data_IF_955847747008
#
_entry.id   IF_955847747008
#
_cell.length_a   1.000
_cell.length_b   1.000
_cell.length_c   1.000
_cell.angle_alpha   90.00
_cell.angle_beta   90.00
_cell.angle_gamma   90.00
#
_symmetry.space_group_name_H-M   'P 1'
#
loop_
_entity.id
_entity.type
_entity.pdbx_description
1 polymer ?
#
# COMPACT_ATOMS: atom_id res chain seq x y z
N UNK A 1 -63.76 0.24 -19.91
CA UNK A 1 -64.17 1.19 -20.13
C UNK A 1 -63.03 2.31 -19.77
N UNK A 2 -62.51 3.08 -21.00
CA UNK A 2 -62.06 3.37 -21.95
C UNK A 2 -61.15 3.60 -22.28
N UNK A 3 -60.15 2.85 -23.48
CA UNK A 3 -60.55 3.91 -24.89
C UNK A 3 -59.42 5.22 -25.16
N UNK A 4 -59.05 5.22 -25.81
CA UNK A 4 -58.80 5.92 -27.33
C UNK A 4 -57.64 7.27 -27.24
N UNK A 5 -56.90 7.64 -28.27
CA UNK A 5 -56.72 7.56 -29.24
C UNK A 5 -55.30 8.10 -29.78
N UNK A 6 -54.83 7.58 -30.50
CA UNK A 6 -53.69 8.32 -31.81
C UNK A 6 -53.31 9.74 -32.12
N UNK A 7 -52.14 9.76 -32.18
CA UNK A 7 -51.93 11.06 -32.72
C UNK A 7 -50.36 10.87 -33.73
N UNK A 8 -50.38 10.22 -35.10
CA UNK A 8 -48.99 10.26 -35.70
C UNK A 8 -48.60 11.59 -36.27
N UNK A 9 -47.70 11.90 -36.42
CA UNK A 9 -46.95 13.08 -36.97
C UNK A 9 -45.82 12.76 -37.21
N UNK A 10 -45.34 12.59 -38.76
CA UNK A 10 -44.32 11.87 -39.99
C UNK A 10 -43.93 13.40 -39.82
N UNK A 11 -42.08 12.90 -39.56
CA UNK A 11 -41.35 13.94 -40.38
C UNK A 11 -40.26 14.08 -41.27
N UNK A 12 -40.20 14.38 -42.62
CA UNK A 12 -39.79 13.96 -43.53
C UNK A 12 -38.09 13.30 -43.44
N UNK A 13 -37.77 12.37 -44.36
CA UNK A 13 -36.59 12.35 -44.56
C UNK A 13 -35.65 13.10 -45.54
N UNK A 14 -34.67 13.40 -45.09
CA UNK A 14 -33.67 14.33 -46.05
C UNK A 14 -33.13 13.78 -46.35
N UNK A 15 -33.15 13.34 -47.58
CA UNK A 15 -31.55 12.83 -48.13
C UNK A 15 -30.47 13.69 -49.12
N UNK A 16 -29.38 12.96 -48.27
CA UNK A 16 -28.26 14.15 -49.01
C UNK A 16 -27.57 13.50 -49.53
N UNK A 17 -27.23 14.20 -50.60
CA UNK A 17 -26.35 13.01 -51.70
C UNK A 17 -24.89 12.70 -51.30
N UNK A 18 -24.20 11.62 -51.49
CA UNK A 18 -22.82 11.66 -51.61
C UNK A 18 -21.76 12.21 -51.92
N UNK A 19 -21.01 13.39 -51.44
CA UNK A 19 -19.82 13.66 -51.74
C UNK A 19 -18.50 13.20 -52.05
N UNK A 20 -17.83 12.98 -53.03
CA UNK A 20 -16.78 12.58 -53.09
C UNK A 20 -15.65 12.74 -52.70
N UNK A 21 -15.00 11.66 -52.54
CA UNK A 21 -14.19 11.10 -51.71
C UNK A 21 -12.50 12.01 -52.52
N UNK A 22 -11.94 12.50 -51.91
CA UNK A 22 -10.77 13.24 -52.77
C UNK A 22 -10.05 12.45 -51.64
N UNK A 23 -9.00 11.73 -52.17
CA UNK A 23 -7.93 11.20 -51.63
C UNK A 23 -6.89 12.29 -50.88
N UNK A 24 -6.82 12.52 -50.21
CA UNK A 24 -5.56 13.30 -49.19
C UNK A 24 -4.56 12.23 -50.13
N UNK A 25 -3.52 13.12 -51.08
CA UNK A 25 -2.02 11.99 -50.71
C UNK A 25 -1.56 12.02 -49.91
N UNK A 26 -1.35 10.81 -48.56
CA UNK A 26 -0.13 10.81 -48.09
C UNK A 26 1.44 11.28 -48.24
N UNK A 27 1.79 12.19 -47.86
CA UNK A 27 3.27 12.31 -48.36
C UNK A 27 3.71 12.02 -47.60
N UNK A 28 4.80 10.85 -48.12
CA UNK A 28 5.47 10.27 -47.92
C UNK A 28 6.84 10.77 -47.07
N UNK A 29 7.04 11.11 -45.92
CA UNK A 29 8.11 12.22 -45.44
C UNK A 29 9.10 11.25 -45.83
N UNK A 30 10.07 11.70 -46.65
CA UNK A 30 11.17 11.16 -47.10
C UNK A 30 12.39 11.21 -46.34
N UNK A 31 12.64 10.07 -45.69
CA UNK A 31 13.59 9.67 -44.56
C UNK A 31 15.12 10.07 -45.28
N UNK A 32 15.48 10.88 -44.81
CA UNK A 32 16.90 11.46 -45.09
C UNK A 32 18.07 10.61 -44.39
N UNK A 33 18.49 9.81 -45.31
CA UNK A 33 19.37 8.72 -44.75
C UNK A 33 20.85 9.87 -44.96
N UNK A 34 21.54 9.93 -43.81
CA UNK A 34 22.99 10.63 -43.57
C UNK A 34 23.88 9.95 -43.84
N UNK A 35 25.15 10.21 -44.56
CA UNK A 35 26.21 9.04 -44.95
C UNK A 35 27.66 10.16 -44.16
N UNK A 36 28.38 9.07 -43.84
CA UNK A 36 29.51 9.31 -43.16
C UNK A 36 30.38 8.84 -43.70
N UNK A 37 31.59 9.66 -43.34
CA UNK A 37 33.11 8.82 -43.89
C UNK A 37 33.24 7.70 -43.14
N UNK A 38 33.85 6.91 -43.04
CA UNK A 38 34.68 5.79 -42.57
C UNK A 38 35.96 6.26 -41.64
N UNK A 39 36.67 7.28 -42.06
CA UNK A 39 37.62 7.66 -42.36
C UNK A 39 37.73 9.09 -41.27
N UNK A 40 36.88 10.10 -41.58
CA UNK A 40 36.71 11.03 -41.07
C UNK A 40 35.07 11.09 -40.34
N UNK A 41 35.02 10.72 -39.20
CA UNK A 41 33.32 10.46 -38.70
C UNK A 41 32.65 11.56 -38.73
N UNK A 42 33.60 12.94 -38.13
CA UNK A 42 33.24 14.47 -38.26
C UNK A 42 32.35 15.00 -39.35
N UNK A 43 32.77 14.24 -41.03
CA UNK A 43 31.83 14.73 -41.75
C UNK A 43 31.21 13.37 -42.26
N UNK A 44 29.92 14.39 -42.48
CA UNK A 44 28.41 14.00 -42.83
C UNK A 44 27.98 14.14 -43.47
N UNK A 45 27.06 13.71 -44.99
CA UNK A 45 26.19 14.36 -45.75
C UNK A 45 24.93 13.62 -46.00
N UNK A 46 23.99 14.45 -46.15
CA UNK A 46 22.63 14.52 -46.63
C UNK A 46 22.69 13.48 -48.13
N UNK A 47 23.71 13.29 -49.12
CA UNK A 47 23.35 12.60 -50.31
C UNK A 47 25.47 11.36 -50.00
N UNK A 48 24.21 10.22 -51.06
CA UNK A 48 26.04 9.51 -51.21
C UNK A 48 27.05 10.46 -52.19
N UNK A 49 28.23 10.44 -51.88
CA UNK A 49 29.06 10.22 -52.45
C UNK A 49 30.63 10.22 -51.75
N UNK A 50 31.44 11.08 -51.96
CA UNK A 50 32.93 10.95 -51.82
C UNK A 50 32.98 11.90 -50.67
N UNK A 51 34.15 11.72 -49.96
CA UNK A 51 34.48 12.61 -48.74
C UNK A 51 35.94 13.26 -49.54
N UNK A 52 35.53 14.69 -49.59
CA UNK A 52 36.41 15.69 -49.51
C UNK A 52 37.70 15.97 -49.09
N UNK A 53 38.09 15.35 -48.16
CA UNK A 53 39.08 15.08 -47.22
C UNK A 53 40.20 13.78 -47.83
N UNK A 54 39.56 12.73 -48.07
CA UNK A 54 40.80 11.49 -48.50
C UNK A 54 39.86 10.73 -49.40
N UNK A 55 38.52 11.00 -50.29
CA UNK A 55 38.21 10.60 -51.27
C UNK A 55 37.52 9.68 -51.79
N UNK A 56 37.24 8.83 -50.22
CA UNK A 56 36.67 7.59 -49.97
C UNK A 56 35.11 7.59 -50.04
N UNK A 57 34.21 6.44 -50.55
CA UNK A 57 32.98 6.93 -50.51
C UNK A 57 32.33 6.70 -49.36
N UNK A 58 31.40 7.45 -49.26
CA UNK A 58 30.64 7.73 -48.04
C UNK A 58 29.45 6.57 -47.83
N UNK A 59 29.61 6.26 -46.16
CA UNK A 59 29.08 4.92 -46.08
C UNK A 59 27.21 5.45 -45.60
N UNK A 60 26.89 4.87 -45.64
CA UNK A 60 25.23 5.45 -45.01
C UNK A 60 25.08 4.80 -43.63
N UNK A 61 24.82 5.95 -42.67
CA UNK A 61 24.98 5.60 -41.12
C UNK A 61 23.62 5.07 -41.49
N UNK A 62 23.14 3.63 -41.12
CA UNK A 62 22.48 3.19 -40.21
C UNK A 62 22.03 3.81 -39.43
N UNK A 63 20.90 4.83 -38.93
CA UNK A 63 20.54 5.20 -37.99
C UNK A 63 19.76 4.16 -37.08
N UNK A 64 20.07 4.06 -35.87
CA UNK A 64 19.64 3.02 -34.84
C UNK A 64 17.85 3.56 -34.94
N UNK A 65 17.27 3.24 -35.67
CA UNK A 65 15.59 3.22 -35.79
C UNK A 65 15.30 4.21 -34.22
N UNK A 66 14.71 5.07 -35.35
CA UNK A 66 14.03 6.31 -34.05
C UNK A 66 13.05 5.53 -33.74
N UNK A 67 12.28 4.76 -32.94
CA UNK A 67 11.45 3.94 -32.69
C UNK A 67 11.19 4.96 -31.91
N UNK A 68 9.62 5.35 -31.84
CA UNK A 68 8.92 6.61 -31.72
C UNK A 68 9.43 7.10 -29.83
N UNK A 69 9.53 8.12 -29.93
CA UNK A 69 10.04 8.80 -28.64
C UNK A 69 8.94 8.79 -27.84
N UNK A 70 8.94 7.38 -26.76
CA UNK A 70 8.04 7.42 -25.56
C UNK A 70 8.39 8.47 -24.61
N UNK A 71 7.76 9.86 -24.49
CA UNK A 71 8.52 10.50 -23.64
C UNK A 71 8.22 10.00 -22.51
N UNK A 72 9.18 10.35 -21.54
CA UNK A 72 9.38 9.40 -19.83
C UNK A 72 8.48 10.83 -19.17
N UNK A 73 7.50 10.20 -18.27
CA UNK A 73 6.43 10.56 -17.86
C UNK A 73 7.00 11.31 -16.75
N UNK A 74 8.40 11.31 -16.66
CA UNK A 74 8.84 11.52 -15.11
C UNK A 74 10.17 12.66 -15.72
N UNK A 75 9.80 14.26 -14.94
CA UNK A 75 10.40 14.87 -15.31
C UNK A 75 12.19 14.76 -14.79
N UNK A 76 13.28 14.97 -16.07
CA UNK A 76 14.41 15.07 -15.75
C UNK A 76 15.28 13.75 -15.49
N UNK A 77 14.34 12.93 -16.08
CA UNK A 77 14.24 11.28 -16.54
C UNK A 77 14.28 10.97 -17.66
N UNK A 78 14.78 10.13 -18.75
CA UNK A 78 14.42 9.95 -20.14
C UNK A 78 14.79 8.12 -20.32
N UNK A 79 13.99 7.64 -20.96
CA UNK A 79 13.87 6.02 -21.67
C UNK A 79 15.18 5.57 -21.50
N UNK A 80 15.56 4.13 -20.68
CA UNK A 80 16.91 3.91 -20.96
C UNK A 80 16.91 2.61 -22.01
N UNK A 81 17.67 2.13 -23.13
CA UNK A 81 18.12 0.84 -23.16
C UNK A 81 19.33 0.39 -23.15
N UNK A 82 19.12 -0.74 -22.42
CA UNK A 82 20.02 -1.41 -22.32
C UNK A 82 20.30 -3.02 -22.53
N UNK A 83 21.67 -3.52 -23.07
CA UNK A 83 21.98 -4.39 -23.70
C UNK A 83 21.63 -5.85 -22.59
N UNK A 84 21.40 -6.76 -23.32
CA UNK A 84 21.21 -8.31 -22.51
C UNK A 84 22.64 -8.38 -21.45
N UNK A 85 23.93 -8.46 -22.44
CA UNK A 85 24.98 -8.44 -22.00
C UNK A 85 25.40 -7.30 -20.66
N UNK A 86 25.01 -6.02 -21.01
CA UNK A 86 25.35 -4.82 -20.15
C UNK A 86 24.53 -5.39 -18.97
N UNK A 87 23.06 -5.80 -19.45
CA UNK A 87 22.14 -6.51 -18.31
C UNK A 87 22.83 -7.01 -17.33
N UNK A 88 23.66 -8.21 -17.48
CA UNK A 88 24.30 -9.02 -16.87
C UNK A 88 25.44 -8.63 -15.96
N UNK A 89 26.24 -7.70 -17.18
CA UNK A 89 27.31 -7.11 -16.42
C UNK A 89 27.25 -5.92 -14.99
N UNK A 90 26.16 -5.60 -14.73
CA UNK A 90 25.73 -4.86 -13.73
C UNK A 90 24.57 -5.95 -13.11
N UNK A 91 24.35 -6.73 -12.87
CA UNK A 91 23.65 -7.72 -12.07
C UNK A 91 22.13 -7.46 -12.04
N UNK A 92 21.09 -6.59 -13.25
CA UNK A 92 20.44 -6.08 -13.50
C UNK A 92 19.01 -7.70 -12.89
N UNK A 93 18.34 -7.27 -12.02
CA UNK A 93 17.34 -8.10 -11.87
C UNK A 93 15.84 -7.47 -11.60
N UNK A 94 15.01 -8.03 -11.95
CA UNK A 94 13.29 -7.81 -12.33
C UNK A 94 12.63 -8.61 -11.40
N UNK A 95 11.71 -7.73 -10.64
CA UNK A 95 11.09 -8.82 -10.71
C UNK A 95 8.87 -8.38 -10.47
N UNK A 96 7.91 -9.03 -10.46
CA UNK A 96 6.81 -8.68 -10.64
C UNK A 96 6.02 -7.62 -9.89
N UNK A 97 5.21 -6.53 -10.17
CA UNK A 97 4.07 -6.19 -9.26
C UNK A 97 2.55 -6.89 -9.42
N UNK A 98 2.97 -7.39 -8.13
CA UNK A 98 1.65 -8.49 -7.53
C UNK A 98 1.00 -8.03 -6.52
N UNK A 99 -0.58 -8.03 -6.84
CA UNK A 99 -1.29 -8.07 -5.50
C UNK A 99 -1.45 -9.19 -4.50
N UNK A 100 -0.91 -8.32 -3.30
CA UNK A 100 -0.51 -9.03 -1.90
C UNK A 100 -1.29 -8.63 -0.81
N UNK A 101 -1.61 -9.62 0.12
CA UNK A 101 -2.40 -9.32 1.41
C UNK A 101 -1.47 -8.18 1.88
N UNK A 102 -1.83 -7.12 2.60
CA UNK A 102 -1.38 -5.88 2.92
C UNK A 102 -1.30 -6.27 4.87
N UNK A 103 -0.40 -7.27 5.28
CA UNK A 103 -0.34 -7.37 6.50
C UNK A 103 0.90 -6.95 7.14
N UNK A 104 0.52 -6.22 8.27
CA UNK A 104 1.72 -6.20 9.20
C UNK A 104 1.88 -6.79 10.32
N UNK A 105 2.89 -6.97 10.97
CA UNK A 105 2.78 -7.13 12.66
C UNK A 105 3.54 -6.55 13.60
N UNK A 106 2.32 -5.55 14.40
CA UNK A 106 2.58 -4.91 15.04
C UNK A 106 3.16 -5.82 16.89
N UNK A 107 4.04 -5.37 17.28
CA UNK A 107 4.77 -5.76 18.77
C UNK A 107 4.75 -4.62 19.72
N UNK A 108 3.77 -4.42 20.98
CA UNK A 108 3.44 -4.27 22.27
C UNK A 108 3.69 -4.87 23.44
N UNK A 109 4.97 -4.34 24.48
CA UNK A 109 5.04 -5.02 25.54
C UNK A 109 3.60 -5.06 26.75
N UNK A 110 3.21 -5.96 26.96
CA UNK A 110 1.80 -6.05 27.90
C UNK A 110 2.43 -7.13 29.18
N UNK A 111 1.15 -7.31 29.35
CA UNK A 111 1.02 -7.83 31.29
C UNK A 111 0.07 -8.75 31.02
N UNK A 112 -0.51 -9.93 31.59
CA UNK A 112 -1.47 -10.71 31.86
C UNK A 112 -2.39 -10.12 33.18
N UNK A 113 -3.25 -9.89 32.88
CA UNK A 113 -4.45 -8.54 33.28
C UNK A 113 -4.41 -9.22 35.16
N UNK A 114 -4.19 -8.17 36.10
CA UNK A 114 -4.57 -8.41 37.34
C UNK A 114 -5.02 -7.13 37.61
N UNK A 115 -7.00 -7.48 37.58
CA UNK A 115 -7.59 -6.24 37.83
C UNK A 115 -8.85 -6.57 38.76
N UNK A 116 -8.57 -6.14 40.35
CA UNK A 116 -8.85 -6.37 41.00
C UNK A 116 -10.46 -5.25 41.00
N UNK A 117 -9.98 -4.01 40.71
CA UNK A 117 -11.53 -3.04 40.21
C UNK A 117 -12.57 -3.18 39.34
N UNK A 118 -11.28 -3.59 37.87
CA UNK A 118 -12.53 -3.58 37.08
C UNK A 118 -13.31 -5.10 37.61
N UNK A 119 -12.98 -6.35 38.02
CA UNK A 119 -13.96 -7.09 38.93
C UNK A 119 -14.93 -7.03 39.79
N UNK A 120 -14.28 -5.87 40.38
CA UNK A 120 -15.51 -5.67 41.57
C UNK A 120 -15.97 -5.02 41.14
N UNK A 121 -15.99 -4.29 40.23
CA UNK A 121 -17.28 -3.32 38.88
C UNK A 121 -17.92 -4.10 38.51
N UNK A 122 -17.69 -5.48 37.82
CA UNK A 122 -18.23 -6.51 37.40
C UNK A 122 -19.45 -6.90 37.75
N UNK A 123 -19.38 -7.29 39.18
CA UNK A 123 -20.27 -7.90 40.41
C UNK A 123 -21.14 -6.76 40.79
N UNK A 124 -20.52 -5.26 41.02
CA UNK A 124 -21.41 -4.28 41.05
C UNK A 124 -22.72 -4.42 40.62
N UNK A 125 -22.36 -4.69 38.93
CA UNK A 125 -23.11 -4.41 37.68
C UNK A 125 -24.17 -5.65 38.05
N UNK A 126 -23.60 -6.41 37.98
CA UNK A 126 -24.47 -7.28 38.19
C UNK A 126 -25.40 -7.69 39.08
N UNK A 127 -25.18 -7.34 40.39
CA UNK A 127 -25.91 -6.58 41.51
C UNK A 127 -26.86 -6.17 41.24
N UNK A 128 -26.50 -4.49 40.40
CA UNK A 128 -27.39 -3.77 40.16
C UNK A 128 -28.51 -3.96 39.32
N UNK A 129 -28.16 -5.40 38.38
CA UNK A 129 -29.47 -5.95 37.07
C UNK A 129 -30.05 -6.90 38.19
N UNK A 130 -29.72 -7.51 39.26
CA UNK A 130 -30.22 -8.34 39.69
C UNK A 130 -31.76 -8.00 40.92
N UNK A 131 -31.47 -6.63 41.68
CA UNK A 131 -31.95 -5.63 42.34
C UNK A 131 -32.79 -5.10 41.57
N UNK A 132 -32.48 -4.15 40.39
CA UNK A 132 -33.23 -3.64 39.50
C UNK A 132 -34.43 -4.76 38.75
N UNK A 133 -34.54 -6.17 38.84
CA UNK A 133 -35.76 -7.12 38.55
C UNK A 133 -37.08 -7.79 39.86
N UNK A 134 -36.21 -7.33 41.21
CA UNK A 134 -37.22 -7.59 42.04
C UNK A 134 -37.49 -6.34 42.53
N UNK A 135 -37.55 -5.25 42.50
CA UNK A 135 -38.29 -4.29 43.09
C UNK A 135 -39.12 -3.61 42.04
N UNK A 136 -39.15 -3.97 40.75
CA UNK A 136 -40.05 -3.61 39.61
C UNK A 136 -40.76 -1.79 39.89
N UNK A 137 -39.99 -1.27 38.96
CA UNK A 137 -41.11 0.29 38.78
C UNK A 137 -40.28 1.72 39.22
N UNK A 138 -39.43 1.57 40.34
CA UNK A 138 -38.60 3.14 40.35
C UNK A 138 -37.72 3.73 40.03
N UNK A 139 -37.78 4.87 39.63
CA UNK A 139 -36.69 5.79 38.42
C UNK A 139 -35.83 5.71 38.76
N UNK A 140 -35.33 5.94 40.55
CA UNK A 140 -33.98 5.44 40.55
C UNK A 140 -32.81 4.61 40.41
N UNK A 141 -33.76 3.28 40.44
CA UNK A 141 -33.04 2.25 40.23
C UNK A 141 -32.12 1.59 38.68
N UNK A 142 -32.74 2.42 37.45
CA UNK A 142 -32.52 2.51 36.14
C UNK A 142 -30.96 3.26 36.76
N UNK A 143 -31.20 4.22 37.10
CA UNK A 143 -30.12 5.63 37.55
C UNK A 143 -28.93 4.50 38.33
N UNK A 144 -28.66 3.27 39.25
CA UNK A 144 -27.74 2.92 39.46
C UNK A 144 -27.44 1.62 38.20
N UNK A 145 -27.98 1.05 37.51
CA UNK A 145 -27.71 0.33 36.50
C UNK A 145 -26.89 1.00 35.60
N UNK A 146 -27.62 2.74 35.07
CA UNK A 146 -26.98 3.54 34.23
C UNK A 146 -24.85 4.09 34.62
N UNK A 147 -25.17 3.91 36.41
CA UNK A 147 -24.02 4.37 36.76
C UNK A 147 -23.38 3.35 36.79
N UNK A 148 -23.19 2.15 37.22
CA UNK A 148 -22.57 0.96 36.67
C UNK A 148 -22.11 0.87 35.32
N UNK A 149 -22.68 0.50 34.46
CA UNK A 149 -21.97 0.68 33.06
C UNK A 149 -21.50 1.73 32.76
N UNK A 150 -22.10 2.92 33.23
CA UNK A 150 -20.76 4.20 32.82
C UNK A 150 -18.84 4.05 33.34
N UNK A 151 -19.54 3.34 34.72
CA UNK A 151 -18.15 3.01 35.26
C UNK A 151 -17.30 1.69 34.47
N UNK A 152 -18.22 0.60 33.96
CA UNK A 152 -17.51 0.07 33.14
C UNK A 152 -16.70 0.12 32.00
N UNK A 153 -17.46 1.02 31.45
CA UNK A 153 -16.82 1.80 30.55
C UNK A 153 -15.59 2.44 30.59
N UNK A 154 -15.62 3.35 31.68
CA UNK A 154 -14.56 4.03 32.15
C UNK A 154 -13.22 3.14 32.47
N UNK A 155 -13.38 1.91 33.03
CA UNK A 155 -12.87 0.92 32.95
C UNK A 155 -12.36 -0.01 32.03
N UNK A 156 -12.78 0.79 30.31
CA UNK A 156 -12.12 0.21 29.25
C UNK A 156 -13.26 -1.08 28.85
N UNK A 157 -14.42 -1.36 28.88
CA UNK A 157 -14.81 -2.59 28.83
C UNK A 157 -15.90 -2.16 27.23
N UNK A 158 -16.14 -2.68 26.36
CA UNK A 158 -16.92 -2.36 25.22
C UNK A 158 -18.35 -2.64 25.12
N UNK A 159 -19.37 -2.31 24.22
CA UNK A 159 -20.72 -2.60 24.47
C UNK A 159 -20.54 -3.66 24.25
N UNK A 160 -19.84 -4.34 23.64
CA UNK A 160 -20.38 -6.02 23.61
C UNK A 160 -19.75 -6.56 24.70
N UNK A 161 -18.83 -6.52 25.41
CA UNK A 161 -18.29 -6.58 26.49
C UNK A 161 -19.30 -6.55 27.81
N UNK A 162 -19.89 -5.49 28.04
CA UNK A 162 -21.27 -5.57 28.95
C UNK A 162 -22.29 -6.13 28.30
N UNK A 163 -22.38 -6.16 27.73
CA UNK A 163 -23.64 -7.27 26.60
C UNK A 163 -23.40 -8.40 27.25
N UNK A 164 -22.42 -8.88 26.66
CA UNK A 164 -21.97 -10.62 27.53
C UNK A 164 -22.00 -10.50 29.07
N UNK A 165 -21.52 -9.52 29.49
CA UNK A 165 -21.74 -9.77 30.73
C UNK A 165 -22.78 -9.73 31.71
N UNK A 166 -23.90 -8.96 31.14
CA UNK A 166 -25.28 -8.37 31.32
C UNK A 166 -26.16 -10.10 31.16
N UNK A 167 -25.59 -10.85 29.98
CA UNK A 167 -26.43 -12.62 29.53
C UNK A 167 -25.44 -13.12 30.60
N UNK A 168 -25.04 -13.07 30.74
CA UNK A 168 -24.06 -14.38 31.26
C UNK A 168 -24.05 -14.24 32.99
N UNK A 169 -24.12 -12.85 33.45
CA UNK A 169 -24.19 -13.12 35.03
C UNK A 169 -23.38 -13.24 35.91
N UNK A 170 -21.51 -13.45 35.25
CA UNK A 170 -20.20 -14.12 36.15
C UNK A 170 -19.11 -13.17 35.62
N UNK A 171 -19.19 -12.30 36.61
CA UNK A 171 -17.78 -11.70 36.72
C UNK A 171 -16.48 -12.52 35.98
N UNK A 172 -15.21 -11.53 35.41
CA UNK A 172 -14.68 -12.59 34.66
C UNK A 172 -13.21 -12.73 35.78
N UNK A 173 -13.51 -14.09 36.18
CA UNK A 173 -12.36 -14.86 37.21
C UNK A 173 -10.88 -14.81 36.81
N UNK A 174 -10.36 -14.62 35.27
CA UNK A 174 -9.66 -14.52 34.97
C UNK A 174 -8.86 -13.44 34.60
N UNK A 175 -9.54 -12.48 35.76
CA UNK A 175 -9.17 -10.70 35.95
C UNK A 175 -8.44 -10.78 37.33
N UNK A 176 -8.43 -11.83 37.80
CA UNK A 176 -7.87 -12.03 39.67
C UNK A 176 -7.02 -13.54 39.65
N UNK A 177 -6.93 -14.76 38.51
CA UNK A 177 -6.80 -16.22 39.08
C UNK A 177 -6.67 -16.73 37.76
N UNK A 178 -5.60 -17.56 37.53
CA UNK A 178 -5.08 -18.46 36.30
C UNK A 178 -6.32 -18.94 35.88
N UNK A 179 -6.66 -19.04 34.77
CA UNK A 179 -8.04 -19.67 34.35
C UNK A 179 -7.64 -20.22 32.39
N UNK A 180 -8.35 -20.78 32.27
CA UNK A 180 -8.28 -21.22 30.76
C UNK A 180 -8.45 -20.60 29.87
N UNK A 181 -8.84 -19.22 30.10
CA UNK A 181 -8.74 -18.15 29.28
C UNK A 181 -7.85 -16.67 30.32
N UNK A 182 -7.23 -15.85 29.78
CA UNK A 182 -6.56 -15.12 30.26
C UNK A 182 -6.83 -13.59 29.79
N UNK A 183 -6.68 -12.78 30.38
CA UNK A 183 -6.70 -10.96 29.90
C UNK A 183 -5.32 -10.66 29.71
N UNK A 184 -5.18 -10.06 28.69
CA UNK A 184 -3.83 -9.61 28.59
C UNK A 184 -3.82 -8.05 28.18
N UNK A 185 -3.40 -7.35 28.91
CA UNK A 185 -3.13 -5.75 28.70
C UNK A 185 -2.13 -5.48 28.40
N UNK A 186 -1.92 -4.75 26.87
CA UNK A 186 -0.87 -4.30 26.02
C UNK A 186 -0.80 -2.86 25.80
N UNK A 187 -0.20 -2.08 25.65
CA UNK A 187 -0.20 -0.57 24.97
C UNK A 187 0.20 -0.20 23.68
N UNK A 188 -0.44 0.22 22.66
CA UNK A 188 0.07 0.58 21.80
C UNK A 188 0.22 2.09 21.45
N UNK A 189 0.97 2.51 20.42
CA UNK A 189 1.36 4.24 20.53
C UNK A 189 -0.18 4.38 19.68
N UNK A 190 -0.68 6.14 19.79
CA UNK A 190 -1.35 6.77 18.96
C UNK A 190 -1.19 6.81 17.63
N UNK A 191 0.17 6.61 17.18
CA UNK A 191 -0.02 6.68 15.72
C UNK A 191 -0.57 5.14 14.81
N UNK A 192 -0.30 4.20 15.94
CA UNK A 192 -0.92 2.80 15.59
C UNK A 192 -2.24 2.24 15.23
N UNK A 193 -3.02 3.44 16.08
CA UNK A 193 -4.72 3.07 16.52
C UNK A 193 -5.00 2.63 15.20
N UNK A 194 -5.07 3.18 14.47
CA UNK A 194 -5.73 3.13 12.65
C UNK A 194 -5.69 1.64 12.39
N UNK A 195 -4.37 0.65 12.80
CA UNK A 195 -4.34 -0.49 12.33
C UNK A 195 -4.63 -1.16 13.15
N UNK A 196 -5.24 -1.03 14.42
CA UNK A 196 -5.74 -1.88 15.63
C UNK A 196 -7.33 -2.28 15.21
N UNK A 197 -7.85 -3.23 15.51
CA UNK A 197 -9.45 -2.99 15.25
C UNK A 197 -9.94 -4.09 16.10
N UNK A 198 -10.58 -4.09 17.22
CA UNK A 198 -11.34 -5.51 17.64
C UNK A 198 -11.76 -6.31 16.89
N UNK A 199 -11.31 -7.74 17.55
CA UNK A 199 -11.44 -8.94 16.42
C UNK A 199 -10.36 -9.12 15.86
N UNK A 200 -8.88 -9.00 16.11
CA UNK A 200 -8.00 -8.84 15.09
C UNK A 200 -7.15 -10.07 15.98
N UNK A 201 -6.09 -11.05 15.39
CA UNK A 201 -5.49 -12.44 16.05
C UNK A 201 -4.72 -11.78 16.54
N UNK A 202 -4.32 -12.08 17.94
CA UNK A 202 -3.14 -11.76 18.74
C UNK A 202 -2.21 -13.05 19.57
N UNK A 203 -1.10 -12.64 19.14
CA UNK A 203 -0.25 -13.53 19.55
C UNK A 203 0.49 -13.62 20.63
N UNK A 204 0.90 -14.17 21.67
CA UNK A 204 1.73 -13.66 23.18
C UNK A 204 2.74 -14.60 23.41
N UNK A 205 3.62 -14.33 23.49
CA UNK A 205 4.98 -14.73 23.99
C UNK A 205 5.18 -14.42 25.42
N UNK A 206 5.53 -15.37 26.35
CA UNK A 206 5.67 -15.13 27.62
C UNK A 206 7.55 -15.44 27.91
N UNK A 207 8.45 -14.40 28.63
CA UNK A 207 9.66 -15.23 28.72
C UNK A 207 10.26 -16.52 29.79
N UNK A 208 9.03 -16.43 30.97
CA UNK A 208 8.62 -17.79 31.26
C UNK A 208 8.43 -19.05 30.51
N UNK A 209 7.97 -18.90 29.52
CA UNK A 209 8.31 -20.13 28.29
C UNK A 209 8.27 -19.93 27.20
N UNK A 210 9.55 -19.87 27.26
CA UNK A 210 10.11 -19.88 25.96
C UNK A 210 9.86 -20.84 24.53
N UNK A 211 9.55 -20.01 23.76
CA UNK A 211 9.08 -21.05 22.35
C UNK A 211 7.57 -21.41 22.17
N UNK A 212 6.86 -21.14 23.49
CA UNK A 212 5.13 -21.46 24.12
C UNK A 212 4.67 -20.14 23.20
N UNK A 213 3.81 -20.17 22.60
CA UNK A 213 2.77 -19.10 21.50
C UNK A 213 1.24 -19.11 22.18
N UNK A 214 0.80 -18.29 22.41
CA UNK A 214 -0.61 -18.13 23.53
C UNK A 214 -1.43 -17.34 22.39
N UNK A 215 -2.45 -17.94 21.53
CA UNK A 215 -3.15 -17.16 20.47
C UNK A 215 -4.38 -16.98 21.09
N UNK A 216 -4.39 -15.45 20.57
CA UNK A 216 -5.76 -15.38 21.09
C UNK A 216 -6.64 -13.94 20.15
N UNK A 217 -7.52 -12.99 20.66
CA UNK A 217 -8.29 -12.03 19.67
C UNK A 217 -8.00 -10.79 20.60
N UNK A 218 -8.41 -9.89 20.26
CA UNK A 218 -8.28 -8.23 20.67
C UNK A 218 -9.77 -8.22 20.84
N UNK A 219 -10.02 -7.38 22.10
CA UNK A 219 -11.38 -7.67 22.23
C UNK A 219 -11.74 -6.27 22.65
N UNK A 220 -11.40 -5.50 23.62
CA UNK A 220 -11.56 -4.05 23.47
C UNK A 220 -9.94 -2.98 23.11
N UNK A 221 -10.67 -1.74 22.94
CA UNK A 221 -9.35 -0.52 23.14
C UNK A 221 -10.27 0.13 23.74
N UNK A 222 -9.47 0.77 24.78
CA UNK A 222 -9.63 1.75 26.02
C UNK A 222 -10.07 2.98 25.30
N UNK A 223 -11.02 3.35 25.66
CA UNK A 223 -11.47 4.67 25.09
C UNK A 223 -10.36 5.96 25.41
N UNK A 224 -9.58 5.77 26.45
CA UNK A 224 -8.35 7.04 27.42
C UNK A 224 -7.43 6.75 26.46
N UNK A 225 -6.54 7.79 26.01
CA UNK A 225 -5.69 7.97 25.57
C UNK A 225 -4.95 8.46 26.90
N UNK A 226 -3.80 7.45 27.10
CA UNK A 226 -2.49 8.41 28.82
C UNK A 226 -1.57 9.10 27.79
N UNK A 227 -1.93 10.61 28.28
CA UNK A 227 -1.60 11.60 27.79
C UNK A 227 0.07 11.51 28.27
N UNK A 228 1.13 10.87 28.99
CA UNK A 228 2.33 10.98 29.65
C UNK A 228 3.09 9.77 28.37
N UNK A 229 2.31 8.94 28.02
CA UNK A 229 3.24 7.80 27.31
C UNK A 229 2.57 8.07 25.79
N UNK A 230 1.14 8.95 25.60
CA UNK A 230 0.82 8.84 24.48
C UNK A 230 0.80 7.43 23.64
N UNK A 231 0.30 6.53 24.53
CA UNK A 231 -0.24 5.16 24.51
C UNK A 231 -1.94 4.94 24.83
N UNK A 232 -2.31 4.20 23.75
CA UNK A 232 -3.77 3.19 24.38
C UNK A 232 -3.91 2.03 24.55
N UNK A 233 -4.35 1.40 25.60
CA UNK A 233 -4.42 0.45 26.26
C UNK A 233 -5.22 -0.56 25.51
N UNK A 234 -4.97 -1.76 24.79
CA UNK A 234 -5.46 -2.44 24.38
C UNK A 234 -5.99 -4.29 25.06
N UNK A 235 -6.93 -4.46 25.26
CA UNK A 235 -7.31 -5.42 25.46
C UNK A 235 -7.26 -6.88 24.81
N UNK A 236 -6.84 -7.97 24.79
CA UNK A 236 -7.09 -9.27 24.35
C UNK A 236 -6.77 -10.29 25.21
N UNK A 237 -8.01 -11.30 24.65
CA UNK A 237 -8.35 -12.42 25.79
C UNK A 237 -7.31 -13.66 24.89
N UNK A 238 -6.62 -14.86 25.73
CA UNK A 238 -5.32 -15.46 25.26
C UNK A 238 -6.33 -16.53 25.76
N UNK A 239 -6.04 -17.73 25.19
CA UNK A 239 -6.25 -19.09 25.56
C UNK A 239 -4.85 -19.44 26.38
N UNK A 240 -5.31 -19.88 27.62
CA UNK A 240 -4.23 -20.82 29.04
C UNK A 240 -4.51 -22.22 29.05
N UNK A 241 -5.11 -22.96 28.50
CA UNK A 241 -5.65 -24.24 28.40
C UNK A 241 -4.61 -24.98 29.91
N UNK A 242 -3.05 -24.80 30.08
CA UNK A 242 -3.04 -25.74 31.46
C UNK A 242 -2.53 -24.64 32.65
N UNK A 243 -3.70 -23.14 32.79
CA UNK A 243 -3.17 -22.39 33.67
C UNK A 243 -1.50 -21.95 33.57
N UNK A 244 -0.85 -22.11 32.71
CA UNK A 244 0.66 -21.58 32.92
C UNK A 244 0.97 -20.24 33.60
N UNK A 245 0.20 -19.54 32.49
CA UNK A 245 0.44 -17.86 32.59
C UNK A 245 0.18 -17.51 33.93
N UNK A 246 0.00 -16.64 34.56
CA UNK A 246 -0.11 -16.24 35.89
C UNK A 246 -0.58 -14.72 35.77
N UNK A 247 -1.30 -14.01 36.65
CA UNK A 247 -1.66 -12.54 36.52
C UNK A 247 -0.51 -12.40 37.14
N UNK A 248 0.24 -10.77 36.42
CA UNK A 248 1.09 -9.98 36.61
C UNK A 248 2.63 -10.08 35.71
N UNK A 249 2.21 -11.39 34.89
CA UNK A 249 3.62 -11.79 34.06
C UNK A 249 3.57 -11.04 32.81
N UNK A 250 4.81 -10.78 32.46
CA UNK A 250 5.14 -9.59 31.42
C UNK A 250 5.39 -10.46 30.41
N UNK A 251 4.78 -10.27 29.23
CA UNK A 251 4.47 -10.57 28.15
C UNK A 251 4.55 -9.91 26.69
N UNK A 252 5.51 -10.45 25.63
CA UNK A 252 5.31 -9.58 24.40
C UNK A 252 3.83 -9.79 23.58
N UNK A 253 3.43 -8.76 23.07
CA UNK A 253 2.24 -9.22 22.26
C UNK A 253 2.14 -8.70 20.85
N UNK A 254 1.94 -9.68 19.88
CA UNK A 254 2.41 -9.54 18.30
C UNK A 254 0.99 -9.36 18.05
N UNK A 255 0.33 -8.41 17.16
CA UNK A 255 -0.92 -7.88 16.42
C UNK A 255 -0.96 -7.79 15.26
N UNK A 256 -1.63 -9.25 14.68
CA UNK A 256 -1.60 -8.94 12.83
C UNK A 256 -2.65 -7.98 12.52
N UNK A 257 -2.32 -6.99 12.12
CA UNK A 257 -3.09 -6.12 11.26
C UNK A 257 -3.11 -6.36 9.85
N UNK A 258 -4.22 -6.35 9.31
CA UNK A 258 -4.64 -6.77 7.53
C UNK A 258 -5.28 -5.64 7.49
N UNK A 259 -4.88 -4.82 6.14
CA UNK A 259 -5.62 -3.72 5.71
C UNK A 259 -6.16 -4.33 4.12
N UNK A 260 -6.45 -5.47 3.93
CA UNK A 260 -7.07 -5.69 2.75
C UNK A 260 -5.84 -6.41 1.90
N UNK A 261 -6.17 -6.27 0.43
CA UNK A 261 -4.96 -6.73 -0.38
C UNK A 261 -5.03 -5.84 -1.25
N UNK A 262 -3.42 -4.92 -2.11
CA UNK A 262 -2.76 -4.33 -2.52
C UNK A 262 -1.53 -4.77 -3.68
N UNK A 263 -1.58 -3.82 -4.28
CA UNK A 263 -0.67 -3.98 -5.74
C UNK A 263 1.19 -3.68 -5.21
N UNK A 264 1.44 -4.15 -4.59
CA UNK A 264 3.23 -4.96 -3.73
C UNK A 264 4.13 -4.50 -5.06
N UNK A 265 5.48 -4.47 -4.55
CA UNK A 265 6.73 -3.95 -5.44
C UNK A 265 7.33 -4.73 -4.37
N UNK A 266 8.98 -4.85 -4.57
CA UNK A 266 9.60 -5.24 -3.58
C UNK A 266 10.30 -3.58 -2.95
N UNK A 267 11.40 -3.77 -1.99
CA UNK A 267 11.66 -2.59 -1.30
C UNK A 267 12.52 -1.49 -2.39
N UNK A 268 13.08 -2.63 -3.02
CA UNK A 268 14.47 -2.51 -3.47
C UNK A 268 14.13 -1.78 -5.12
N UNK A 269 12.84 -2.39 -5.46
CA UNK A 269 12.44 -1.27 -6.86
C UNK A 269 12.38 -0.09 -6.73
N UNK A 270 12.07 0.61 -5.48
CA UNK A 270 11.67 2.06 -5.25
C UNK A 270 12.78 3.03 -5.40
N UNK A 271 13.01 3.71 -6.11
CA UNK A 271 14.03 4.99 -5.75
C UNK A 271 13.39 5.81 -5.21
N UNK A 272 13.63 6.15 -3.90
CA UNK A 272 13.52 7.78 -3.44
C UNK A 272 14.05 9.07 -3.37
N UNK A 273 13.90 9.84 -4.21
CA UNK A 273 14.52 10.88 -3.99
C UNK A 273 14.38 11.81 -3.19
N UNK A 274 14.02 11.78 -2.36
CA UNK A 274 13.77 12.90 -1.21
C UNK A 274 12.29 13.74 -1.87
N UNK A 275 11.60 14.33 -2.90
CA UNK A 275 10.86 14.16 -3.09
C UNK A 275 9.60 13.89 -4.06
N UNK A 276 10.73 12.59 -4.87
CA UNK A 276 9.21 11.40 -5.75
C UNK A 276 10.39 10.01 -5.42
N UNK A 277 9.24 9.57 -5.56
CA UNK A 277 9.72 8.20 -5.90
C UNK A 277 9.36 7.72 -7.27
N UNK A 278 10.18 6.22 -7.63
CA UNK A 278 10.29 6.60 -9.26
C UNK A 278 10.71 4.50 -8.98
N UNK A 279 10.12 4.35 -9.95
CA UNK A 279 10.40 2.76 -10.51
C UNK A 279 10.70 2.19 -11.69
N UNK A 280 11.88 1.42 -12.50
CA UNK A 280 11.94 1.27 -13.71
C UNK A 280 10.96 0.47 -13.98
N UNK A 281 10.25 0.47 -15.28
CA UNK A 281 9.89 -0.73 -15.19
C UNK A 281 9.90 -1.31 -16.65
N UNK A 282 10.81 -2.53 -17.09
CA UNK A 282 11.14 -3.17 -17.95
C UNK A 282 9.91 -3.62 -18.57
N UNK A 283 9.91 -2.93 -19.72
CA UNK A 283 8.87 -3.40 -21.04
C UNK A 283 9.50 -4.19 -22.58
N UNK A 284 10.49 -4.77 -21.61
CA UNK A 284 11.17 -5.90 -22.35
C UNK A 284 12.06 -5.34 -23.82
N UNK A 285 12.88 -6.62 -24.22
CA UNK A 285 13.70 -6.23 -25.11
C UNK A 285 15.38 -4.85 -24.17
N UNK A 286 15.36 -4.75 -23.19
CA UNK A 286 15.85 -4.06 -22.52
C UNK A 286 15.42 -2.42 -22.32
N UNK A 287 14.72 -2.49 -22.55
CA UNK A 287 14.15 -0.97 -22.49
C UNK A 287 13.01 -0.81 -21.25
N UNK A 288 14.03 0.29 -20.65
CA UNK A 288 13.77 0.32 -19.22
C UNK A 288 13.04 2.21 -19.02
N UNK A 289 11.86 2.07 -18.80
CA UNK A 289 10.88 3.30 -18.40
C UNK A 289 11.10 3.70 -17.20
N UNK A 290 11.33 5.35 -16.63
CA UNK A 290 11.23 5.51 -15.47
C UNK A 290 9.46 6.14 -15.61
N UNK A 291 9.67 5.62 -14.08
CA UNK A 291 7.68 6.16 -13.86
C UNK A 291 7.36 6.58 -12.51
N UNK A 292 6.71 7.48 -12.09
CA UNK A 292 6.62 7.95 -11.16
C UNK A 292 5.65 7.23 -10.24
N UNK A 293 5.83 7.03 -9.11
CA UNK A 293 4.59 5.93 -8.19
C UNK A 293 4.62 6.63 -7.04
N UNK A 294 3.76 6.73 -6.49
CA UNK A 294 2.50 6.71 -5.28
C UNK A 294 2.61 5.61 -4.47
N UNK A 295 3.17 5.49 -3.47
CA UNK A 295 3.24 4.56 -2.19
C UNK A 295 2.47 4.61 -1.11
N UNK A 296 1.83 3.40 -0.07
CA UNK A 296 1.40 3.25 0.42
C UNK A 296 1.92 2.88 1.76
N UNK A 297 1.42 1.30 1.78
CA UNK A 297 1.97 0.79 3.14
C UNK A 297 3.26 0.25 3.16
N UNK A 298 4.58 0.20 3.87
CA UNK A 298 5.70 -0.39 4.27
C UNK A 298 5.54 -1.78 4.94
N UNK A 299 5.61 -2.93 4.14
CA UNK A 299 5.68 -3.70 4.81
C UNK A 299 7.21 -4.08 4.87
N UNK A 300 7.09 -5.96 5.53
CA UNK A 300 8.90 -6.06 5.65
C UNK A 300 9.60 -5.50 4.42
N UNK A 301 9.22 -6.96 3.32
CA UNK A 301 10.38 -6.44 2.18
C UNK A 301 9.33 -5.93 1.05
N UNK A 302 8.04 -5.29 1.20
CA UNK A 302 7.85 -4.90 0.14
C UNK A 302 7.14 -3.56 0.31
N UNK A 303 6.56 -2.82 -0.69
CA UNK A 303 5.67 -1.99 -0.03
C UNK A 303 4.76 -1.17 -1.38
N UNK A 304 3.75 -1.32 -0.87
CA UNK A 304 2.36 -0.72 -1.90
C UNK A 304 2.46 0.12 -2.63
N UNK A 305 1.82 0.10 -3.61
CA UNK A 305 2.34 1.31 -4.73
C UNK A 305 0.52 1.47 -5.01
N UNK A 306 0.02 2.57 -4.68
CA UNK A 306 -1.28 3.00 -5.20
C UNK A 306 -2.00 3.74 -6.48
N UNK A 307 -0.44 4.35 -7.57
CA UNK A 307 -0.76 5.02 -8.07
C UNK A 307 0.49 4.79 -8.86
N UNK A 308 0.50 4.02 -10.80
CA UNK A 308 1.68 4.45 -10.75
C UNK A 308 2.12 3.22 -11.88
N UNK A 309 1.40 2.02 -11.13
CA UNK A 309 1.66 0.96 -11.88
C UNK A 309 0.61 -0.18 -12.11
N UNK A 310 0.76 -0.98 -12.69
CA UNK A 310 -0.49 -1.93 -12.82
C UNK A 310 -0.21 -3.16 -12.47
N UNK A 311 -0.42 -4.20 -12.17
CA UNK A 311 -0.83 -5.79 -12.05
C UNK A 311 0.04 -6.26 -12.83
N UNK A 312 1.28 -6.83 -12.72
CA UNK A 312 1.83 -7.74 -14.33
C UNK A 312 3.15 -7.41 -14.69
N UNK A 313 3.34 -5.73 -14.26
CA UNK A 313 4.70 -5.16 -14.98
C UNK A 313 5.66 -5.48 -13.87
N UNK A 314 6.79 -5.43 -14.74
CA UNK A 314 8.12 -6.32 -14.23
C UNK A 314 9.00 -4.59 -13.60
N UNK A 315 9.02 -4.61 -12.87
CA UNK A 315 9.90 -3.70 -12.20
C UNK A 315 11.59 -4.08 -12.02
N UNK A 316 12.40 -3.16 -12.22
CA UNK A 316 14.26 -3.49 -11.77
C UNK A 316 14.37 -3.53 -9.88
N UNK A 317 14.45 -4.32 -9.84
CA UNK A 317 14.86 -4.47 -8.59
C UNK A 317 16.53 -4.03 -7.80
N UNK A 318 17.41 -4.55 -8.58
CA UNK A 318 18.62 -4.23 -8.67
C UNK A 318 19.49 -3.11 -10.08
N UNK A 319 20.66 -2.92 -9.38
CA UNK A 319 21.37 -2.04 -10.27
C UNK A 319 20.79 -0.92 -10.57
N UNK A 320 19.75 -0.50 -9.94
CA UNK A 320 18.97 0.65 -10.10
C UNK A 320 19.17 2.09 -9.97
N UNK A 321 20.40 3.03 -9.62
CA UNK A 321 21.35 3.47 -9.36
C UNK A 321 21.99 3.76 -10.34
N UNK A 322 22.95 3.02 -10.79
CA UNK A 322 23.22 2.82 -12.37
C UNK A 322 22.79 3.40 -13.62
N UNK A 323 21.07 2.57 -13.42
CA UNK A 323 20.41 3.14 -14.71
C UNK A 323 19.85 4.23 -14.64
N UNK A 324 19.16 4.69 -13.00
CA UNK A 324 18.83 6.41 -12.62
C UNK A 324 19.79 6.70 -13.19
N UNK A 325 21.29 6.72 -12.73
CA UNK A 325 22.13 7.84 -13.57
C UNK A 325 22.41 7.94 -14.97
N UNK A 326 22.23 6.84 -15.48
CA UNK A 326 22.50 6.51 -17.21
C UNK A 326 21.02 7.60 -17.95
N UNK A 327 19.91 7.42 -17.43
CA UNK A 327 18.75 7.90 -17.72
C UNK A 327 18.52 9.44 -17.14
N UNK A 328 19.33 9.98 -16.30
CA UNK A 328 19.09 11.57 -15.98
C UNK A 328 20.01 11.98 -16.98
N UNK A 329 21.76 11.13 -17.33
CA UNK A 329 22.67 11.80 -17.98
C UNK A 329 22.00 11.72 -19.40
N UNK A 330 21.07 10.98 -19.34
CA UNK A 330 20.22 10.91 -20.99
C UNK A 330 18.98 11.65 -21.42
N UNK A 331 18.58 12.85 -20.57
CA UNK A 331 17.56 13.36 -20.09
C UNK A 331 18.47 14.73 -20.02
N UNK A 332 19.56 14.99 -19.65
CA UNK A 332 20.12 16.22 -19.39
C UNK A 332 20.41 16.59 -21.34
N UNK A 333 21.20 15.66 -21.60
CA UNK A 333 21.73 15.54 -22.79
C UNK A 333 20.93 16.15 -24.26
N UNK A 334 19.62 15.35 -23.53
CA UNK A 334 18.86 16.01 -24.57
C UNK A 334 18.38 17.26 -24.44
N UNK A 335 18.14 17.85 -23.33
CA UNK A 335 18.01 19.27 -22.99
C UNK A 335 18.68 20.00 -23.83
N UNK A 336 20.24 19.46 -23.62
CA UNK A 336 21.30 20.64 -23.83
C UNK A 336 21.20 20.53 -25.64
N UNK A 337 20.55 19.48 -26.20
CA UNK A 337 20.75 19.51 -28.03
C UNK A 337 19.42 20.18 -28.06
N UNK A 338 18.82 20.13 -27.62
CA UNK A 338 17.01 21.09 -28.08
C UNK A 338 17.19 22.69 -28.02
N UNK A 339 18.33 23.20 -27.40
CA UNK A 339 18.95 24.68 -27.31
C UNK A 339 19.93 25.39 -28.47
N UNK A 340 20.09 24.51 -29.50
CA UNK A 340 21.29 24.80 -30.01
C UNK A 340 20.73 24.80 -32.05
N UNK A 341 19.22 25.23 -31.49
CA UNK A 341 18.66 25.48 -33.03
C UNK A 341 17.78 26.86 -33.22
N UNK A 342 17.96 27.67 -32.28
CA UNK A 342 17.73 29.12 -32.67
C UNK A 342 18.94 30.25 -32.36
N UNK A 343 18.84 30.13 -33.58
CA UNK A 343 20.30 31.41 -33.49
C UNK A 343 20.89 31.60 -35.27
N UNK A 344 20.30 31.97 -35.74
CA UNK A 344 20.33 32.71 -36.77
C UNK A 344 19.07 33.50 -37.37
#
# INVERSE_FOLDING_TARGET
>A
MGLAILGLSGCKEKTVPPSASEHGAHEAVARKILYQCPMHPSYTSDKPGECPICGMKLVPIKGEETRSEITSTVEGRASVVISPERQQIIGMKTDIAMVRPLATTMRAGGRIAYDPELYQAEREYIESLKTGKRIGRYSSEKGLVDAADVRLRQLGLSDAMIEELSRTRRPSLNLLLPEDTMWVYAQIYEYELDWVKVGQKVSVTAMAFPGEVFEGTLRAIDPVLDPMTRTVRIRAEIGNPEKKLKPNSFVNVEITASQGEGLTVPLDAIIDTGTRKIVFVDLGEGRLEPREVHTGLRLADYIQVMEGLTEGERVVTSANFLIDSESSLKAAVKQMGGHAGHGQ
#
